data_IF_955320527647
#
_entry.id   IF_955320527647
#
_cell.length_a   1.000
_cell.length_b   1.000
_cell.length_c   1.000
_cell.angle_alpha   90.00
_cell.angle_beta   90.00
_cell.angle_gamma   90.00
#
_symmetry.space_group_name_H-M   'P 1'
#
loop_
_entity.id
_entity.type
_entity.pdbx_description
1 polymer ?
#
# COMPACT_ATOMS: atom_id res chain seq x y z
N UNK A 1 -14.24 5.40 -38.89
CA UNK A 1 -12.88 6.01 -38.01
C UNK A 1 -12.00 6.67 -38.38
N UNK A 2 -12.43 7.56 -37.72
CA UNK A 2 -11.72 9.24 -38.16
C UNK A 2 -9.70 9.54 -38.17
N UNK A 3 -9.12 9.57 -39.38
CA UNK A 3 -8.17 10.28 -38.79
C UNK A 3 -7.58 10.93 -37.81
N UNK A 4 -8.26 11.82 -37.69
CA UNK A 4 -8.20 12.86 -36.70
C UNK A 4 -8.46 12.16 -34.99
N UNK A 5 -9.04 11.37 -34.68
CA UNK A 5 -9.01 10.30 -33.91
C UNK A 5 -8.01 9.02 -33.69
N UNK A 6 -7.19 8.81 -34.15
CA UNK A 6 -6.70 8.42 -34.42
C UNK A 6 -4.92 9.15 -34.04
N UNK A 7 -4.73 10.17 -34.65
CA UNK A 7 -3.39 11.23 -34.37
C UNK A 7 -3.77 11.71 -32.86
N UNK A 8 -4.70 12.17 -32.42
CA UNK A 8 -5.33 12.87 -31.03
C UNK A 8 -5.00 11.75 -29.99
N UNK A 9 -5.41 10.50 -30.15
CA UNK A 9 -5.47 9.43 -29.75
C UNK A 9 -3.79 8.58 -28.90
N UNK A 10 -3.29 9.04 -30.44
CA UNK A 10 -1.60 8.32 -29.78
C UNK A 10 -0.65 9.64 -29.85
N UNK A 11 -1.03 10.96 -30.04
CA UNK A 11 -0.19 12.22 -29.00
C UNK A 11 -0.92 12.48 -27.49
N UNK A 12 -1.68 12.04 -27.24
CA UNK A 12 -2.58 11.67 -25.53
C UNK A 12 -1.72 10.43 -25.11
N UNK A 13 -1.40 9.37 -25.85
CA UNK A 13 -1.00 8.24 -25.25
C UNK A 13 0.61 8.45 -25.23
N UNK A 14 1.63 9.06 -26.19
CA UNK A 14 2.74 9.71 -25.59
C UNK A 14 2.87 10.74 -24.40
N UNK A 15 2.17 11.64 -24.41
CA UNK A 15 1.86 12.46 -23.38
C UNK A 15 1.98 11.73 -22.06
N UNK A 16 1.01 10.88 -22.30
CA UNK A 16 0.76 10.24 -20.90
C UNK A 16 2.20 9.52 -20.26
N UNK A 17 2.27 8.24 -21.06
CA UNK A 17 3.96 7.64 -20.73
C UNK A 17 4.38 8.59 -20.53
N UNK A 18 5.14 9.89 -21.31
CA UNK A 18 6.23 10.51 -20.80
C UNK A 18 5.96 11.47 -19.58
N UNK A 19 4.74 11.23 -18.54
CA UNK A 19 4.51 11.79 -17.90
C UNK A 19 4.76 10.64 -17.04
N UNK A 20 4.12 9.27 -17.39
CA UNK A 20 4.23 8.14 -16.33
C UNK A 20 5.86 7.95 -16.40
N UNK A 21 6.13 8.30 -17.21
CA UNK A 21 8.32 7.84 -17.06
C UNK A 21 8.69 8.85 -16.15
N UNK A 22 8.64 9.77 -15.78
CA UNK A 22 8.71 11.21 -15.31
C UNK A 22 8.42 10.91 -13.61
N UNK A 23 7.43 10.04 -13.42
CA UNK A 23 7.29 9.94 -11.86
C UNK A 23 8.48 8.74 -11.47
N UNK A 24 8.35 9.55 -9.96
CA UNK A 24 9.29 8.51 -9.28
C UNK A 24 8.69 7.00 -8.85
N UNK A 25 8.28 6.39 -9.45
CA UNK A 25 8.09 5.13 -9.50
C UNK A 25 8.15 4.23 -8.01
N UNK A 26 9.64 4.14 -8.16
CA UNK A 26 10.23 3.48 -7.09
C UNK A 26 9.59 4.10 -5.51
N UNK A 27 9.33 5.05 -5.31
CA UNK A 27 8.77 5.82 -4.01
C UNK A 27 7.54 5.90 -4.00
N UNK A 28 6.67 5.75 -4.78
CA UNK A 28 4.91 5.35 -5.09
C UNK A 28 5.01 4.17 -4.63
N UNK A 29 5.75 3.00 -5.45
CA UNK A 29 5.59 1.62 -5.38
C UNK A 29 5.98 1.08 -3.59
N UNK A 30 6.92 1.85 -3.37
CA UNK A 30 7.76 1.14 -2.27
C UNK A 30 6.59 1.51 -0.94
N UNK A 31 5.81 2.80 -0.81
CA UNK A 31 4.80 3.23 -0.23
C UNK A 31 3.23 2.76 0.09
N UNK A 32 2.85 2.27 -1.49
CA UNK A 32 1.66 1.34 -1.80
C UNK A 32 1.64 0.40 -1.25
N UNK A 33 3.07 -0.40 -1.21
CA UNK A 33 3.36 -1.80 -0.65
C UNK A 33 3.32 -1.92 0.80
N UNK A 34 3.89 -0.96 1.11
CA UNK A 34 3.86 -0.76 2.77
C UNK A 34 1.92 -0.53 2.97
N UNK A 35 1.32 -0.05 2.67
CA UNK A 35 0.09 0.57 2.64
C UNK A 35 -0.83 -0.32 2.58
N UNK A 36 -0.48 -1.71 1.12
CA UNK A 36 -1.09 -2.75 0.81
C UNK A 36 -1.14 -3.72 1.99
N UNK A 37 0.39 -3.86 2.38
CA UNK A 37 0.61 -4.64 3.39
C UNK A 37 -0.37 -4.43 4.48
N UNK A 38 -0.29 -3.37 5.17
CA UNK A 38 -1.47 -3.17 6.07
C UNK A 38 -2.07 -3.19 6.43
N UNK A 39 -2.86 -2.46 4.74
CA UNK A 39 -4.35 -3.19 4.73
C UNK A 39 -4.96 -4.16 4.73
N UNK A 40 -3.92 -5.25 4.27
CA UNK A 40 -4.41 -6.72 4.13
C UNK A 40 -4.20 -7.63 5.32
N UNK A 41 -3.35 -6.72 6.44
CA UNK A 41 -3.17 -7.20 7.78
C UNK A 41 -4.69 -6.80 8.53
N UNK A 42 -5.48 -5.55 8.81
CA UNK A 42 -6.35 -5.16 8.89
C UNK A 42 -7.57 -6.19 7.95
N UNK A 43 -7.65 -6.26 6.94
CA UNK A 43 -8.40 -7.33 6.46
C UNK A 43 -8.43 -8.27 7.30
N UNK A 44 -7.41 -9.07 7.31
CA UNK A 44 -7.17 -10.36 7.89
C UNK A 44 -7.97 -10.17 9.43
N UNK A 45 -7.70 -9.01 10.04
CA UNK A 45 -8.00 -8.92 11.52
C UNK A 45 -9.45 -9.09 11.52
N UNK A 46 -9.86 -8.11 10.79
CA UNK A 46 -11.47 -7.66 9.99
C UNK A 46 -12.49 -9.57 10.33
N UNK A 47 -11.58 -10.27 9.84
CA UNK A 47 -12.76 -11.68 9.52
C UNK A 47 -11.88 -12.52 10.30
N UNK A 48 -11.48 -12.30 11.55
CA UNK A 48 -11.25 -13.17 13.16
C UNK A 48 -12.07 -12.62 13.88
N UNK A 49 -12.42 -13.37 14.91
CA UNK A 49 -13.38 -13.08 16.07
C UNK A 49 -12.84 -13.73 16.79
N UNK A 50 -11.34 -14.15 17.06
CA UNK A 50 -9.92 -14.66 17.83
C UNK A 50 -9.45 -13.21 18.35
N UNK A 51 -9.58 -13.23 19.93
CA UNK A 51 -8.85 -11.81 20.16
C UNK A 51 -6.90 -12.12 20.24
N UNK A 52 -6.97 -13.36 20.23
CA UNK A 52 -5.12 -13.46 20.29
C UNK A 52 -4.59 -13.57 18.62
N UNK A 53 -5.69 -13.81 17.87
CA UNK A 53 -5.41 -13.04 16.57
C UNK A 53 -5.66 -11.80 15.60
N UNK A 54 -6.38 -11.14 16.61
CA UNK A 54 -6.60 -9.52 16.40
C UNK A 54 -5.66 -8.75 17.36
N UNK A 55 -4.89 -10.00 18.35
CA UNK A 55 -3.41 -8.99 19.04
C UNK A 55 -2.56 -9.06 18.54
N UNK A 56 -2.13 -10.63 17.40
CA UNK A 56 -1.18 -10.85 16.81
C UNK A 56 -0.60 -9.88 16.07
N UNK A 57 -1.82 -9.60 14.73
CA UNK A 57 -2.14 -9.04 13.78
C UNK A 57 -1.64 -7.61 14.17
N UNK A 58 -1.77 -7.14 15.14
CA UNK A 58 -1.95 -5.77 15.53
C UNK A 58 -0.44 -5.41 16.20
N UNK A 59 0.51 -6.53 16.92
CA UNK A 59 1.70 -6.58 16.70
C UNK A 59 2.42 -6.27 15.78
N UNK A 60 2.20 -7.33 14.59
CA UNK A 60 2.58 -7.32 13.45
C UNK A 60 2.78 -5.99 12.53
N UNK A 61 1.80 -5.58 13.10
CA UNK A 61 1.01 -4.17 11.94
C UNK A 61 2.53 -2.97 13.15
N UNK A 62 2.38 -3.05 14.35
CA UNK A 62 3.23 -2.10 15.05
C UNK A 62 4.52 -2.21 14.68
N UNK A 63 4.64 -3.60 14.83
CA UNK A 63 6.21 -3.73 14.45
C UNK A 63 7.07 -3.43 12.91
N UNK A 64 6.35 -3.38 12.04
CA UNK A 64 6.00 -3.08 10.39
C UNK A 64 5.96 -1.79 10.31
N UNK A 65 5.38 -0.58 11.79
CA UNK A 65 5.44 0.61 11.15
C UNK A 65 6.57 1.55 12.22
N UNK A 66 7.78 0.47 12.18
CA UNK A 66 8.54 0.54 13.19
C UNK A 66 8.32 1.31 15.01
N UNK A 67 7.28 1.17 15.27
CA UNK A 67 7.22 1.92 16.51
C UNK A 67 7.72 0.30 17.45
N UNK A 68 8.22 0.71 18.24
CA UNK A 68 8.59 0.11 19.25
C UNK A 68 7.45 -0.25 20.12
N UNK A 69 7.93 -1.72 20.42
CA UNK A 69 6.38 -2.55 21.30
C UNK A 69 6.50 -1.83 22.40
N UNK A 70 5.36 -1.57 22.83
CA UNK A 70 5.13 -1.11 24.30
C UNK A 70 5.86 -2.19 25.47
N UNK A 71 6.60 -1.36 25.99
CA UNK A 71 7.42 -2.72 27.19
C UNK A 71 6.46 -2.71 28.08
N UNK A 72 5.82 -4.44 28.33
CA UNK A 72 4.75 -4.94 28.82
C UNK A 72 5.43 -4.52 30.30
N UNK A 73 4.42 -4.10 31.24
CA UNK A 73 4.85 -4.13 32.74
C UNK A 73 4.94 -5.60 33.03
N UNK A 74 5.96 -5.84 33.92
CA UNK A 74 6.63 -7.27 34.57
C UNK A 74 6.06 -6.80 35.26
N UNK A 75 5.00 -7.97 35.63
CA UNK A 75 4.03 -7.91 36.56
C UNK A 75 5.44 -8.70 37.52
N UNK A 76 5.66 -8.71 38.69
CA UNK A 76 6.41 -9.15 40.22
C UNK A 76 5.10 -9.79 40.58
#
# INVERSE_FOLDING_TARGET
MNFLTSILGKTLWEVLKGLFFQVAWKVILERFASRLVIWGLEKIKSLSTNDVTQETVNDIILSLKGKKLKEVEQWE
#
